data_IF_613292730709
#
_entry.id   IF_613292730709
#
_cell.length_a   1.000
_cell.length_b   1.000
_cell.length_c   1.000
_cell.angle_alpha   90.00
_cell.angle_beta   90.00
_cell.angle_gamma   90.00
#
_symmetry.space_group_name_H-M   'P 1'
#
loop_
_entity.id
_entity.type
_entity.pdbx_description
1 polymer ?
#
# COMPACT_ATOMS: atom_id res chain seq x y z
N UNK A 1 0.55 -70.75 14.19
CA UNK A 1 1.13 -69.87 14.88
C UNK A 1 1.43 -68.69 13.34
N UNK A 2 0.04 -67.67 13.34
CA UNK A 2 0.68 -67.12 12.23
C UNK A 2 1.32 -65.45 12.29
N UNK A 3 2.12 -64.95 12.05
CA UNK A 3 3.02 -63.70 12.19
C UNK A 3 1.91 -62.60 11.57
N UNK A 4 1.32 -61.95 12.03
CA UNK A 4 0.81 -60.78 11.34
C UNK A 4 1.84 -59.63 11.29
N UNK A 5 2.40 -59.04 10.27
CA UNK A 5 3.05 -57.79 10.23
C UNK A 5 2.53 -56.52 9.69
N UNK A 6 2.43 -55.63 11.27
CA UNK A 6 2.39 -54.09 11.57
C UNK A 6 2.98 -53.27 10.33
N UNK A 7 2.36 -53.21 9.38
CA UNK A 7 2.65 -51.99 8.42
C UNK A 7 2.41 -50.45 8.97
N UNK A 8 3.21 -49.73 9.57
CA UNK A 8 2.30 -48.77 9.92
C UNK A 8 2.50 -47.65 8.68
N UNK A 9 1.09 -46.91 8.41
CA UNK A 9 1.16 -45.97 7.57
C UNK A 9 1.25 -44.93 8.17
N UNK A 10 2.45 -43.66 7.89
CA UNK A 10 2.69 -42.80 8.31
C UNK A 10 1.77 -41.80 7.32
N UNK A 11 1.52 -40.44 7.85
CA UNK A 11 0.26 -39.70 7.33
C UNK A 11 0.93 -38.75 6.64
N UNK A 12 1.36 -38.18 5.09
CA UNK A 12 1.77 -37.35 4.77
C UNK A 12 1.61 -35.83 5.47
N UNK A 13 2.27 -35.26 5.90
CA UNK A 13 2.37 -33.49 6.40
C UNK A 13 1.94 -33.00 5.41
N UNK A 14 0.75 -32.88 5.12
CA UNK A 14 0.18 -31.48 4.50
C UNK A 14 1.20 -29.88 5.00
N UNK A 15 1.75 -30.07 3.91
CA UNK A 15 2.54 -28.68 4.46
C UNK A 15 1.18 -27.49 3.98
N UNK A 16 0.35 -26.90 4.67
CA UNK A 16 -0.19 -25.89 4.08
C UNK A 16 0.28 -24.52 3.54
N UNK A 17 0.76 -25.03 2.12
CA UNK A 17 0.90 -23.67 1.51
C UNK A 17 -0.21 -22.25 1.72
N UNK A 18 0.14 -21.46 3.22
CA UNK A 18 -0.46 -20.23 3.02
C UNK A 18 -0.19 -19.54 1.44
N UNK A 19 -1.02 -19.38 1.07
CA UNK A 19 -1.72 -18.50 0.09
C UNK A 19 -1.76 -17.05 0.31
N UNK A 20 -0.11 -16.20 0.33
CA UNK A 20 0.00 -15.28 0.21
C UNK A 20 -0.71 -14.22 -0.39
N UNK A 21 -2.11 -13.86 -0.64
CA UNK A 21 -2.86 -13.38 -1.01
C UNK A 21 -2.38 -11.37 -1.05
N UNK A 22 -1.53 -11.16 -1.76
CA UNK A 22 -1.18 -9.99 -2.07
C UNK A 22 -2.61 -8.93 -1.89
N UNK A 23 -2.71 -8.92 -0.64
CA UNK A 23 -3.95 -8.07 -0.15
C UNK A 23 -3.81 -6.40 -0.66
N UNK A 24 -4.88 -6.06 -1.24
CA UNK A 24 -4.66 -4.88 -1.88
C UNK A 24 -5.27 -4.09 -0.81
N UNK A 25 -3.33 -3.02 -1.03
CA UNK A 25 -3.14 -1.98 -0.40
C UNK A 25 -4.04 -0.74 -0.70
N UNK A 26 -4.74 -0.01 0.47
CA UNK A 26 -6.12 0.70 -0.23
C UNK A 26 -5.11 1.92 -0.35
N UNK A 27 -4.82 2.15 -1.75
CA UNK A 27 -3.96 3.86 -2.44
C UNK A 27 -5.18 4.11 -3.34
N UNK A 28 -5.07 5.53 -3.67
CA UNK A 28 -5.49 6.08 -4.50
C UNK A 28 -5.91 5.32 -5.69
N UNK A 29 -6.81 5.39 -6.51
CA UNK A 29 -7.12 4.54 -7.69
C UNK A 29 -7.44 6.07 -8.85
N UNK A 30 -6.67 5.64 -10.14
CA UNK A 30 -6.60 6.56 -10.86
C UNK A 30 -7.17 5.79 -12.07
N UNK A 31 -8.72 6.23 -13.05
CA UNK A 31 -8.96 5.94 -14.13
C UNK A 31 -7.63 5.99 -15.67
N UNK A 32 -7.61 5.20 -16.26
CA UNK A 32 -6.75 5.11 -17.95
C UNK A 32 -7.96 5.51 -18.63
N UNK A 33 -7.98 6.39 -18.89
CA UNK A 33 -9.04 7.16 -20.12
C UNK A 33 -8.64 7.27 -21.39
N UNK A 34 -7.68 6.67 -21.78
CA UNK A 34 -6.87 6.76 -22.90
C UNK A 34 -5.85 6.06 -23.08
N UNK A 35 -5.23 4.86 -24.30
CA UNK A 35 -4.34 3.99 -24.09
C UNK A 35 -3.36 4.82 -23.67
N UNK A 36 -2.33 4.41 -23.07
CA UNK A 36 -0.65 4.80 -22.53
C UNK A 36 0.50 4.19 -22.25
N UNK A 37 1.49 4.25 -22.06
CA UNK A 37 2.50 3.82 -21.60
C UNK A 37 3.06 4.45 -20.23
N UNK A 38 3.24 3.60 -19.39
CA UNK A 38 4.27 4.24 -18.26
C UNK A 38 5.46 4.54 -18.43
N UNK A 39 6.37 5.07 -17.31
CA UNK A 39 7.47 5.06 -17.50
C UNK A 39 8.50 3.96 -17.44
N UNK A 40 7.98 2.59 -16.87
CA UNK A 40 8.33 1.71 -16.95
C UNK A 40 8.03 0.87 -17.88
N UNK A 41 7.13 1.52 -19.15
CA UNK A 41 6.80 0.33 -20.62
C UNK A 41 6.18 -0.23 -20.44
N UNK A 42 5.15 -0.13 -19.62
CA UNK A 42 4.13 -1.10 -19.18
C UNK A 42 2.86 -0.39 -19.97
N UNK A 43 2.44 -1.02 -21.13
CA UNK A 43 1.26 -0.40 -21.19
C UNK A 43 -0.30 -0.75 -21.14
N UNK A 44 -1.08 0.55 -20.98
CA UNK A 44 -2.18 0.10 -20.02
C UNK A 44 -3.35 0.30 -20.93
N UNK A 45 -4.64 0.20 -21.12
CA UNK A 45 -5.55 0.39 -21.59
C UNK A 45 -6.89 0.92 -21.43
N UNK A 46 -7.27 1.64 -22.29
CA UNK A 46 -8.52 2.66 -21.65
C UNK A 46 -9.71 1.69 -21.03
N UNK A 47 -10.32 2.59 -19.87
CA UNK A 47 -10.65 1.86 -18.90
C UNK A 47 -10.09 0.61 -17.63
N UNK A 48 -8.79 0.82 -17.57
CA UNK A 48 -8.09 0.01 -16.90
C UNK A 48 -8.09 1.39 -15.22
N UNK A 49 -7.65 0.32 -14.48
CA UNK A 49 -7.67 1.31 -13.04
C UNK A 49 -5.79 0.68 -12.73
N UNK A 50 -5.21 2.11 -12.44
CA UNK A 50 -4.12 1.95 -11.64
C UNK A 50 -4.22 2.95 -10.40
N UNK A 51 -2.99 2.21 -9.07
CA UNK A 51 -2.88 3.15 -8.07
C UNK A 51 -1.52 3.87 -8.25
N UNK A 52 -2.54 4.97 -7.38
CA UNK A 52 -1.12 6.25 -7.31
C UNK A 52 -1.16 6.16 -6.13
N UNK A 53 -0.26 7.01 -5.71
CA UNK A 53 0.12 7.38 -4.08
C UNK A 53 0.04 9.23 -4.03
N UNK A 54 0.75 9.12 -5.06
CA UNK A 54 1.71 10.95 -5.37
C UNK A 54 1.42 11.32 -6.55
N UNK A 55 1.47 12.38 -6.65
CA UNK A 55 1.56 13.48 -7.93
C UNK A 55 2.69 14.19 -8.36
N UNK A 56 3.54 13.80 -8.99
CA UNK A 56 4.93 14.36 -9.77
C UNK A 56 4.34 15.37 -10.85
N UNK A 57 5.18 16.72 -10.41
CA UNK A 57 4.65 17.53 -11.68
C UNK A 57 6.56 17.84 -11.81
N UNK A 58 6.30 18.07 -13.46
CA UNK A 58 7.86 18.15 -14.75
C UNK A 58 7.61 18.59 -15.65
N UNK A 59 8.89 20.06 -15.97
CA UNK A 59 8.36 20.38 -17.57
C UNK A 59 7.24 21.07 -17.40
N UNK A 60 6.01 21.58 -16.45
CA UNK A 60 4.64 21.80 -16.65
C UNK A 60 3.63 20.62 -17.43
N UNK A 61 4.23 19.11 -17.14
CA UNK A 61 3.47 18.06 -16.89
C UNK A 61 3.49 17.42 -15.88
N UNK A 62 2.06 16.85 -15.38
CA UNK A 62 1.19 16.43 -14.37
C UNK A 62 1.63 14.09 -14.53
N UNK A 63 2.07 13.53 -13.32
CA UNK A 63 2.35 12.21 -13.25
C UNK A 63 1.64 11.94 -12.10
N UNK A 64 0.50 10.91 -12.24
CA UNK A 64 0.16 10.18 -10.98
C UNK A 64 1.45 8.99 -10.73
N UNK A 65 1.45 8.58 -9.87
CA UNK A 65 2.37 8.21 -9.17
C UNK A 65 2.13 6.63 -8.24
N UNK A 66 2.72 5.38 -8.44
CA UNK A 66 2.59 4.19 -6.83
C UNK A 66 3.88 4.80 -6.24
N UNK A 67 3.74 4.86 -4.91
CA UNK A 67 5.01 4.26 -4.42
C UNK A 67 5.96 3.25 -4.59
N UNK A 68 6.94 3.85 -4.97
CA UNK A 68 8.34 2.96 -5.58
C UNK A 68 8.02 1.70 -7.03
N UNK A 69 7.01 2.33 -7.51
CA UNK A 69 6.15 2.02 -9.03
C UNK A 69 6.16 3.10 -9.71
N UNK A 70 5.29 2.52 -10.98
CA UNK A 70 5.23 3.59 -11.95
C UNK A 70 4.52 4.80 -12.25
N UNK A 71 4.93 5.16 -12.95
CA UNK A 71 4.15 6.96 -13.16
C UNK A 71 3.26 7.26 -14.46
N UNK A 72 2.13 7.29 -14.22
CA UNK A 72 1.33 7.69 -15.59
C UNK A 72 0.93 8.71 -15.67
N UNK A 73 1.55 9.65 -16.69
CA UNK A 73 1.18 10.94 -17.16
C UNK A 73 -0.57 11.21 -17.09
N UNK A 74 -0.67 12.33 -17.00
CA UNK A 74 -2.09 13.21 -16.46
C UNK A 74 -2.38 13.12 -18.25
N UNK A 75 -1.85 13.99 -19.07
CA UNK A 75 -1.75 13.96 -20.25
C UNK A 75 -0.74 13.82 -21.10
N UNK A 76 -0.82 13.45 -22.71
CA UNK A 76 0.32 12.96 -23.61
C UNK A 76 -0.65 13.78 -25.01
N UNK A 77 0.25 14.45 -25.61
CA UNK A 77 0.05 15.33 -26.75
C UNK A 77 -1.58 16.07 -26.45
N UNK A 78 -1.11 17.05 -24.95
CA UNK A 78 -2.44 17.60 -24.76
C UNK A 78 -4.06 16.84 -24.62
N UNK A 79 -3.48 15.54 -25.10
CA UNK A 79 -5.18 14.89 -24.75
C UNK A 79 -4.89 14.32 -22.97
N UNK A 80 -6.31 14.33 -22.19
CA UNK A 80 -5.88 13.96 -20.98
C UNK A 80 -6.08 11.92 -21.58
N UNK A 81 -5.34 11.26 -20.84
CA UNK A 81 -5.01 9.87 -20.54
C UNK A 81 -5.14 9.20 -19.48
N UNK A 82 -5.19 10.15 -18.41
CA UNK A 82 -5.76 9.78 -17.00
C UNK A 82 -5.80 10.71 -15.84
N UNK A 83 -6.94 10.18 -15.09
CA UNK A 83 -7.67 10.69 -14.00
C UNK A 83 -7.85 10.18 -12.59
N UNK A 84 -7.73 11.18 -11.36
CA UNK A 84 -7.94 10.26 -10.48
C UNK A 84 -9.88 9.54 -10.21
N UNK A 85 -9.78 9.15 -9.33
CA UNK A 85 -11.22 8.64 -9.37
C UNK A 85 -11.75 8.92 -7.83
N UNK A 86 -10.82 8.78 -6.95
CA UNK A 86 -11.15 8.65 -5.50
C UNK A 86 -10.56 9.34 -4.54
N UNK A 87 -9.78 10.34 -5.19
CA UNK A 87 -8.57 11.12 -4.57
C UNK A 87 -8.34 12.44 -5.09
N UNK A 88 -7.93 13.30 -4.53
CA UNK A 88 -7.43 14.49 -5.03
C UNK A 88 -6.05 15.03 -4.95
N UNK A 89 -5.70 15.99 -5.67
CA UNK A 89 -3.86 16.43 -5.52
C UNK A 89 -3.88 16.94 -3.77
N UNK A 90 -3.62 16.78 -2.82
CA UNK A 90 -3.32 17.47 -1.79
C UNK A 90 -1.97 18.22 -1.33
N UNK A 91 -1.32 17.83 0.11
CA UNK A 91 -0.55 18.66 0.57
C UNK A 91 1.25 18.49 -0.24
N UNK A 92 1.80 19.33 -0.52
CA UNK A 92 2.90 19.35 -1.36
C UNK A 92 3.96 18.34 0.03
N UNK A 93 5.12 17.27 -0.75
CA UNK A 93 5.92 16.93 0.31
C UNK A 93 7.37 17.39 -0.28
N UNK A 94 7.83 17.59 -1.13
CA UNK A 94 9.04 18.40 -2.36
C UNK A 94 8.62 19.30 -3.31
N UNK A 95 9.40 19.80 -3.83
CA UNK A 95 9.18 21.11 -4.97
C UNK A 95 8.89 20.00 -6.28
N UNK A 96 7.69 20.03 -6.76
CA UNK A 96 7.03 19.05 -7.71
C UNK A 96 6.25 18.42 -6.91
N UNK A 97 6.81 17.69 -6.12
CA UNK A 97 6.10 16.65 -5.52
C UNK A 97 5.00 16.59 -4.69
N UNK A 98 3.61 15.90 -5.06
CA UNK A 98 2.34 16.28 -3.74
C UNK A 98 1.95 15.29 -3.32
N UNK A 99 1.65 15.06 -2.03
CA UNK A 99 0.24 13.52 -1.80
C UNK A 99 -0.93 13.75 -2.76
N UNK A 100 -1.22 12.61 -3.26
CA UNK A 100 -2.55 12.43 -2.74
C UNK A 100 -3.83 11.78 -1.80
N UNK A 101 -4.46 13.09 -1.92
CA UNK A 101 -5.55 12.75 -0.25
C UNK A 101 -6.94 12.31 -0.84
N UNK A 102 -7.06 11.12 0.35
CA UNK A 102 -8.29 10.61 -0.03
C UNK A 102 -9.76 11.19 -0.42
N UNK A 103 -10.80 11.31 -1.22
CA UNK A 103 -11.95 11.56 -1.38
C UNK A 103 -12.60 10.98 -0.50
N UNK A 104 -13.17 11.66 0.67
CA UNK A 104 -13.89 10.87 1.31
C UNK A 104 -15.48 11.02 0.77
N UNK A 105 -16.13 11.66 0.12
CA UNK A 105 -16.97 11.55 -1.03
C UNK A 105 -17.21 10.29 -1.83
N UNK A 106 -16.30 9.95 -1.95
CA UNK A 106 -16.11 8.91 -3.15
C UNK A 106 -15.47 7.85 -2.45
N UNK A 107 -14.61 7.19 -1.76
CA UNK A 107 -14.36 6.69 -0.76
C UNK A 107 -15.30 6.45 0.57
N UNK A 108 -16.01 7.02 0.77
CA UNK A 108 -16.72 7.21 2.35
C UNK A 108 -15.29 7.66 3.42
N UNK A 109 -16.15 8.00 4.02
CA UNK A 109 -15.39 9.02 5.67
C UNK A 109 -14.84 7.61 6.20
N UNK A 110 -15.11 6.16 6.30
CA UNK A 110 -14.56 5.41 7.09
C UNK A 110 -12.71 4.87 5.81
N UNK A 111 -13.00 4.78 4.68
CA UNK A 111 -12.15 4.37 4.09
C UNK A 111 -11.10 5.61 3.91
N UNK A 112 -11.21 6.66 3.46
CA UNK A 112 -10.84 7.80 3.88
C UNK A 112 -9.70 8.17 4.72
N UNK A 113 -10.38 7.67 6.22
CA UNK A 113 -9.72 7.64 7.54
C UNK A 113 -8.77 6.95 7.10
N UNK A 114 -9.19 5.26 7.17
CA UNK A 114 -7.99 4.16 6.98
C UNK A 114 -6.63 4.34 6.22
N UNK A 115 -7.28 5.31 4.82
CA UNK A 115 -6.09 5.42 3.98
C UNK A 115 -5.00 6.28 4.80
N UNK A 116 -5.73 7.43 5.27
CA UNK A 116 -4.87 8.64 6.10
C UNK A 116 -4.04 7.91 7.03
N UNK A 117 -4.34 6.88 7.93
CA UNK A 117 -4.20 6.47 9.18
C UNK A 117 -2.84 5.68 8.27
N UNK A 118 -2.91 4.91 7.81
CA UNK A 118 -1.95 3.85 7.17
C UNK A 118 -1.03 4.82 6.84
N UNK A 119 -0.90 5.96 5.85
CA UNK A 119 0.02 6.84 5.39
C UNK A 119 0.94 7.37 6.32
N UNK A 120 0.02 7.88 7.81
CA UNK A 120 0.77 8.76 8.73
C UNK A 120 1.41 7.88 9.31
N UNK A 121 1.32 6.31 9.71
CA UNK A 121 1.80 5.59 10.20
C UNK A 121 2.88 5.15 10.20
N UNK A 122 3.09 4.71 8.37
CA UNK A 122 3.91 4.25 7.67
C UNK A 122 5.33 5.57 7.80
N UNK A 123 4.35 6.72 7.43
CA UNK A 123 5.81 7.59 7.22
C UNK A 123 6.60 7.75 8.59
N UNK A 124 5.72 7.68 9.70
CA UNK A 124 6.41 8.25 11.14
C UNK A 124 6.99 6.61 11.40
N UNK A 125 6.56 5.70 11.38
CA UNK A 125 7.68 3.98 11.03
C UNK A 125 9.02 4.55 10.13
N UNK A 126 8.78 4.70 9.08
CA UNK A 126 10.34 4.71 8.34
C UNK A 126 10.89 5.93 9.17
N UNK A 127 10.44 6.97 9.81
CA UNK A 127 10.83 8.14 10.74
C UNK A 127 11.82 7.53 11.93
N UNK A 128 11.54 5.94 12.59
CA UNK A 128 12.10 5.56 13.43
C UNK A 128 12.56 4.53 13.06
N UNK A 129 12.89 4.45 12.14
CA UNK A 129 14.28 3.53 11.17
C UNK A 129 13.87 2.14 10.96
N UNK A 130 12.39 1.99 10.43
CA UNK A 130 11.87 0.75 9.65
C UNK A 130 12.18 0.92 8.94
N UNK A 131 12.28 -0.26 7.91
CA UNK A 131 12.54 -0.69 6.76
C UNK A 131 11.13 -0.50 6.04
N UNK A 132 10.88 0.00 4.57
CA UNK A 132 9.55 0.45 3.65
C UNK A 132 8.55 -0.63 3.59
N UNK A 133 9.31 -1.86 3.47
CA UNK A 133 8.50 -3.38 3.96
C UNK A 133 7.60 -3.23 5.34
N UNK A 134 8.53 -3.41 6.26
CA UNK A 134 7.94 -3.45 7.42
C UNK A 134 7.26 -2.25 7.88
N UNK A 135 7.61 -1.08 7.43
CA UNK A 135 6.88 -0.07 7.56
C UNK A 135 5.53 0.30 6.75
N UNK A 136 5.20 -0.24 6.04
CA UNK A 136 4.16 -0.65 4.72
C UNK A 136 2.85 -1.85 5.76
N UNK A 137 3.95 -3.07 6.11
CA UNK A 137 3.10 -3.82 6.81
C UNK A 137 2.23 -3.13 8.08
N UNK A 138 3.51 -2.90 9.02
CA UNK A 138 2.82 -2.28 10.13
C UNK A 138 1.46 -1.38 10.03
N UNK A 139 1.85 -0.31 9.29
CA UNK A 139 1.13 0.70 8.74
C UNK A 139 -0.33 0.39 8.30
N UNK A 140 -0.62 -0.55 7.51
CA UNK A 140 -1.42 -1.34 6.79
C UNK A 140 -2.13 -1.84 8.50
N UNK A 141 -1.77 -2.54 9.34
CA UNK A 141 -2.15 -3.53 10.07
C UNK A 141 -3.04 -2.57 10.78
N UNK A 142 -2.58 -1.58 11.07
CA UNK A 142 -2.64 -0.22 12.03
C UNK A 142 -3.83 0.40 11.61
N UNK A 143 -3.66 0.39 10.72
CA UNK A 143 -4.99 1.10 9.82
C UNK A 143 -6.30 0.03 9.79
N UNK A 144 -5.94 -0.51 9.92
CA UNK A 144 -7.43 -1.79 9.25
C UNK A 144 -7.82 -1.74 10.95
N UNK A 145 -6.97 -2.37 11.77
CA UNK A 145 -7.36 -2.85 13.54
C UNK A 145 -6.64 -2.07 14.01
N UNK A 146 -6.80 -0.85 14.41
CA UNK A 146 -5.86 0.16 15.86
C UNK A 146 -6.14 -0.45 16.78
N UNK A 147 -6.91 -0.78 17.53
CA UNK A 147 -7.46 -1.85 18.44
C UNK A 147 -6.86 -2.75 18.76
N UNK A 148 -6.72 -3.69 18.04
CA UNK A 148 -5.27 -4.89 18.35
C UNK A 148 -4.53 -5.10 18.75
N UNK A 149 -3.65 -6.06 19.54
CA UNK A 149 -2.29 -6.40 19.96
C UNK A 149 -1.72 -5.62 19.22
N UNK A 150 -1.51 -5.78 18.19
CA UNK A 150 -0.41 -5.27 16.91
C UNK A 150 -0.73 -4.01 16.87
N UNK A 151 -2.38 -3.14 16.72
CA UNK A 151 -2.45 -2.06 16.43
C UNK A 151 -1.94 -1.16 17.75
N UNK A 152 -2.03 -1.45 18.91
CA UNK A 152 -1.95 -0.99 20.23
C UNK A 152 -0.50 -0.61 20.09
N UNK A 153 0.04 -2.19 19.73
CA UNK A 153 1.85 -1.84 19.65
C UNK A 153 2.02 -0.67 18.87
N UNK A 154 2.21 -0.63 17.74
CA UNK A 154 2.22 0.54 16.58
C UNK A 154 2.18 1.98 16.99
N UNK A 155 0.29 2.07 17.58
CA UNK A 155 0.00 3.04 18.35
C UNK A 155 1.16 3.48 19.62
N UNK A 156 1.37 2.97 20.19
CA UNK A 156 2.65 2.73 21.13
C UNK A 156 3.87 3.47 20.77
N UNK A 157 4.56 2.87 19.46
CA UNK A 157 5.98 3.00 18.73
C UNK A 157 5.66 4.20 17.80
N UNK A 158 4.55 4.67 17.45
CA UNK A 158 4.18 6.25 17.00
C UNK A 158 4.06 7.21 18.01
N UNK A 159 3.23 7.00 19.29
CA UNK A 159 3.65 7.65 20.18
C UNK A 159 4.87 8.14 20.67
N UNK A 160 6.23 7.65 20.70
CA UNK A 160 7.23 7.08 21.43
C UNK A 160 7.98 6.39 21.79
N UNK A 161 7.19 5.66 22.71
CA UNK A 161 7.41 4.39 23.17
C UNK A 161 8.72 3.43 23.11
N UNK A 162 10.06 3.77 23.47
CA UNK A 162 11.59 2.90 22.96
C UNK A 162 11.05 0.95 22.98
N UNK A 163 10.72 0.81 24.29
CA UNK A 163 10.14 -0.66 24.38
C UNK A 163 9.23 -1.10 23.58
N UNK A 164 7.95 -0.16 23.25
CA UNK A 164 7.10 -0.77 21.57
C UNK A 164 7.67 -0.58 20.49
N UNK A 165 8.73 0.25 19.76
CA UNK A 165 9.77 0.46 19.03
C UNK A 165 10.69 -0.93 19.15
N UNK A 166 11.32 -0.81 20.07
CA UNK A 166 12.02 -2.47 20.31
C UNK A 166 11.90 -3.72 19.69
N UNK A 167 10.19 -3.47 20.72
CA UNK A 167 9.07 -5.19 20.77
C UNK A 167 9.07 -4.82 19.34
N UNK A 168 8.54 -4.02 18.27
CA UNK A 168 8.27 -3.98 16.95
C UNK A 168 9.62 -4.33 15.86
N UNK A 169 10.77 -3.97 16.37
CA UNK A 169 11.73 -4.28 15.80
C UNK A 169 12.49 -5.94 15.76
N UNK A 170 12.40 -6.54 17.19
CA UNK A 170 12.82 -7.51 17.39
C UNK A 170 11.64 -8.59 16.34
N UNK A 171 10.81 -8.31 16.32
CA UNK A 171 9.62 -9.28 15.63
C UNK A 171 9.79 -8.98 14.00
N UNK A 172 10.80 -7.91 13.09
CA UNK A 172 11.57 -8.39 11.99
C UNK A 172 11.98 -9.25 11.34
#
# INVERSE_FOLDING_TARGET
MKIYTLLAIAPPLAMAAGTATARETPECRIAVVSAVTDDMGRSWQAGEIAPATFVRREGGNTFYCEDHGQCLPQRLHGVTVTRPIDCRVGSRTSPGYFWLDPDPKVMGAAGARQLLARRRAEMRLSALGFDNASAGGLAEDYARNPTSSNGRLVARALAGSQTAIAQLKAAQ
#
